data_IF_294774013077
#
_entry.id   IF_294774013077
#
_cell.length_a   1.000
_cell.length_b   1.000
_cell.length_c   1.000
_cell.angle_alpha   90.00
_cell.angle_beta   90.00
_cell.angle_gamma   90.00
#
_symmetry.space_group_name_H-M   'P 1'
#
loop_
_entity.id
_entity.type
_entity.pdbx_description
1 polymer ?
#
# COMPACT_ATOMS: atom_id res chain seq x y z
N UNK A 1 -8.57 22.77 -15.22
CA UNK A 1 -8.79 22.87 -14.33
C UNK A 1 -10.05 22.00 -13.24
N UNK A 2 -10.86 22.15 -14.41
CA UNK A 2 -12.54 20.96 -13.83
C UNK A 2 -12.06 20.06 -13.24
N UNK A 3 -11.03 19.23 -14.10
CA UNK A 3 -10.83 17.65 -13.33
C UNK A 3 -10.00 17.79 -11.81
N UNK A 4 -9.49 18.55 -11.97
CA UNK A 4 -9.07 18.17 -10.39
C UNK A 4 -9.55 18.45 -9.46
N UNK A 5 -10.74 19.76 -9.62
CA UNK A 5 -11.62 20.19 -9.24
C UNK A 5 -12.73 19.47 -8.16
N UNK A 6 -13.36 18.66 -9.90
CA UNK A 6 -14.10 17.22 -9.38
C UNK A 6 -13.21 16.34 -8.86
N UNK A 7 -12.12 16.20 -8.81
CA UNK A 7 -11.66 14.78 -8.23
C UNK A 7 -11.44 15.51 -6.66
N UNK A 8 -11.48 16.17 -6.14
CA UNK A 8 -11.50 16.86 -4.75
C UNK A 8 -10.07 16.92 -4.30
N UNK A 9 -8.90 17.13 -5.16
CA UNK A 9 -7.94 18.14 -5.39
C UNK A 9 -7.82 19.67 -5.14
N UNK A 10 -7.15 19.99 -4.09
CA UNK A 10 -6.76 21.47 -3.92
C UNK A 10 -5.90 21.95 -5.73
N UNK A 11 -6.11 22.99 -5.88
CA UNK A 11 -5.63 23.38 -6.94
C UNK A 11 -4.60 24.83 -6.36
N UNK A 12 -3.33 25.20 -6.95
CA UNK A 12 -2.52 26.09 -6.70
C UNK A 12 -2.19 26.85 -8.17
N UNK A 13 -2.89 27.93 -8.29
CA UNK A 13 -2.54 28.42 -9.73
C UNK A 13 -1.14 29.87 -9.83
N UNK A 14 -0.31 29.32 -10.63
CA UNK A 14 1.22 30.79 -10.09
C UNK A 14 1.17 31.03 -11.65
N UNK A 15 0.80 32.31 -11.61
CA UNK A 15 1.37 33.51 -12.58
C UNK A 15 2.62 33.65 -12.21
N UNK A 16 3.80 33.75 -13.05
CA UNK A 16 5.09 34.35 -13.49
C UNK A 16 5.43 35.56 -14.56
N UNK A 17 5.16 36.37 -13.56
CA UNK A 17 5.70 37.98 -14.15
C UNK A 17 7.00 37.62 -14.87
N UNK A 18 6.68 38.37 -16.17
CA UNK A 18 8.30 38.16 -16.77
C UNK A 18 8.32 39.65 -17.64
N UNK A 19 9.47 39.89 -17.38
CA UNK A 19 9.91 41.46 -18.05
C UNK A 19 9.27 42.41 -17.68
N UNK A 20 8.51 43.08 -18.66
CA UNK A 20 7.28 44.42 -18.60
C UNK A 20 6.76 43.68 -17.61
N UNK A 21 5.94 42.81 -17.40
CA UNK A 21 4.79 42.46 -16.49
C UNK A 21 5.16 42.72 -14.98
N UNK A 22 6.56 42.99 -14.62
CA UNK A 22 6.73 43.02 -13.18
C UNK A 22 6.52 44.45 -12.08
N UNK A 23 6.40 45.35 -13.39
CA UNK A 23 5.68 47.06 -12.83
C UNK A 23 4.06 46.98 -13.00
N UNK A 24 3.95 46.25 -13.64
CA UNK A 24 2.30 46.17 -14.02
C UNK A 24 1.81 44.76 -13.58
N UNK A 25 1.66 44.47 -11.92
CA UNK A 25 1.28 43.34 -11.46
C UNK A 25 -0.48 43.45 -11.91
N UNK A 26 -1.65 44.59 -12.10
CA UNK A 26 -2.86 44.27 -11.78
C UNK A 26 -3.27 43.52 -13.24
N UNK A 27 -2.56 43.79 -14.62
CA UNK A 27 -3.29 42.31 -15.79
C UNK A 27 -3.27 40.85 -14.95
N UNK A 28 -1.93 40.33 -14.03
CA UNK A 28 -2.28 38.72 -13.70
C UNK A 28 -3.36 38.81 -12.60
N UNK A 29 -3.70 39.87 -11.60
CA UNK A 29 -4.49 39.92 -10.27
C UNK A 29 -6.13 39.72 -11.44
N UNK A 30 -6.15 40.74 -12.42
CA UNK A 30 -7.60 41.01 -13.28
C UNK A 30 -7.75 39.49 -13.74
N UNK A 31 -6.43 38.88 -14.37
CA UNK A 31 -6.66 37.36 -15.08
C UNK A 31 -6.77 36.18 -13.97
N UNK A 32 -6.67 36.31 -12.61
CA UNK A 32 -6.73 35.28 -11.95
C UNK A 32 -8.30 35.43 -11.28
N UNK A 33 -8.61 36.44 -11.26
CA UNK A 33 -9.72 36.79 -10.88
C UNK A 33 -11.05 36.44 -11.97
N UNK A 34 -10.68 36.55 -12.85
CA UNK A 34 -11.52 35.96 -14.29
C UNK A 34 -11.71 34.64 -14.32
N UNK A 35 -10.63 34.27 -14.02
CA UNK A 35 -10.18 32.66 -13.79
C UNK A 35 -11.21 31.90 -12.31
N UNK A 36 -11.11 32.81 -11.48
CA UNK A 36 -11.80 32.16 -10.56
C UNK A 36 -13.21 32.40 -10.66
N UNK A 37 -13.75 33.32 -11.33
CA UNK A 37 -15.48 33.19 -11.79
C UNK A 37 -15.93 32.34 -12.49
N UNK A 38 -14.76 32.03 -13.35
CA UNK A 38 -15.33 30.71 -14.42
C UNK A 38 -15.23 29.81 -13.63
N UNK A 39 -14.19 29.08 -12.63
CA UNK A 39 -14.38 27.71 -11.91
C UNK A 39 -14.98 28.00 -10.85
N UNK A 40 -16.29 29.00 -10.84
CA UNK A 40 -17.11 29.01 -9.27
C UNK A 40 -17.68 28.01 -9.21
N UNK A 41 -18.38 27.53 -10.02
CA UNK A 41 -19.16 25.93 -10.24
C UNK A 41 -18.61 25.21 -9.90
N UNK A 42 -17.33 24.97 -9.84
CA UNK A 42 -16.38 23.88 -9.15
C UNK A 42 -15.77 23.90 -7.68
N UNK A 43 -15.20 24.88 -7.64
CA UNK A 43 -14.46 25.14 -6.67
C UNK A 43 -14.53 26.39 -5.77
N UNK A 44 -14.19 26.93 -4.89
CA UNK A 44 -14.13 27.84 -4.29
C UNK A 44 -12.86 28.70 -3.83
N UNK A 45 -12.32 30.35 -3.88
CA UNK A 45 -11.19 30.74 -3.30
C UNK A 45 -10.79 30.41 -1.94
N UNK A 46 -9.93 29.49 -1.77
CA UNK A 46 -9.65 29.47 -0.43
C UNK A 46 -8.20 30.88 -0.12
N UNK A 47 -7.43 31.10 -1.19
CA UNK A 47 -6.54 31.98 -1.11
C UNK A 47 -6.95 33.24 -2.40
N UNK A 48 -7.25 34.30 -2.13
CA UNK A 48 -7.51 35.09 -3.15
C UNK A 48 -5.77 35.59 -3.78
N UNK A 49 -5.86 35.97 -5.54
CA UNK A 49 -4.73 35.99 -6.05
C UNK A 49 -4.07 37.21 -5.42
N UNK A 50 -2.65 37.08 -4.53
CA UNK A 50 -1.73 37.67 -3.96
C UNK A 50 -0.19 37.07 -5.33
N UNK A 51 0.35 38.67 -5.04
CA UNK A 51 1.74 38.60 -5.57
C UNK A 51 2.51 38.88 -4.50
N UNK A 52 3.42 37.47 -4.74
CA UNK A 52 4.51 36.86 -4.01
C UNK A 52 5.78 36.64 -4.53
N UNK A 53 6.49 38.16 -4.83
CA UNK A 53 7.73 38.09 -5.03
C UNK A 53 7.52 38.38 -6.89
N UNK A 54 8.41 37.63 -7.51
CA UNK A 54 8.01 37.81 -9.11
C UNK A 54 6.53 36.44 -9.82
N UNK A 55 5.53 35.94 -8.73
CA UNK A 55 4.82 35.30 -8.83
C UNK A 55 4.01 35.75 -8.37
N UNK A 56 2.19 35.29 -9.08
CA UNK A 56 1.26 36.00 -8.64
C UNK A 56 0.37 34.25 -8.29
N UNK A 57 -0.20 34.06 -7.17
CA UNK A 57 -0.40 32.77 -6.52
C UNK A 57 -1.59 32.88 -5.57
N UNK A 58 -2.89 32.20 -6.59
CA UNK A 58 -4.00 31.89 -5.89
C UNK A 58 -4.59 30.26 -5.62
N UNK A 59 -5.16 30.21 -4.44
CA UNK A 59 -5.60 28.15 -4.25
C UNK A 59 -7.04 28.40 -4.41
N UNK A 60 -7.52 27.24 -4.88
CA UNK A 60 -8.52 27.13 -5.44
C UNK A 60 -8.65 25.75 -4.05
N UNK A 61 -9.77 25.73 -3.61
CA UNK A 61 -10.46 24.29 -3.19
C UNK A 61 -11.30 23.95 -3.86
N UNK A 62 -12.02 22.83 -3.78
CA UNK A 62 -12.80 22.04 -4.36
C UNK A 62 -14.18 21.85 -3.47
N UNK A 63 -15.08 22.23 -4.28
CA UNK A 63 -16.98 22.24 -3.45
C UNK A 63 -17.21 20.89 -3.08
N UNK A 64 -16.79 19.76 -4.09
CA UNK A 64 -17.50 18.61 -3.56
C UNK A 64 -16.34 17.53 -2.59
N UNK A 65 -17.28 16.90 -1.74
CA UNK A 65 -15.97 16.09 -0.87
C UNK A 65 -14.95 15.39 -1.12
N UNK A 66 -13.92 15.37 -0.53
CA UNK A 66 -12.74 15.07 -0.42
C UNK A 66 -12.57 13.80 -0.48
N UNK A 67 -12.67 12.98 -1.63
CA UNK A 67 -12.76 11.49 -2.37
C UNK A 67 -11.45 11.67 -2.46
N UNK A 68 -10.64 11.92 -2.87
CA UNK A 68 -9.55 11.32 -3.41
C UNK A 68 -8.27 11.40 -2.41
N UNK A 69 -7.79 12.47 -1.69
CA UNK A 69 -6.73 12.07 -1.07
C UNK A 69 -6.78 11.01 0.33
N UNK A 70 -8.01 10.53 0.78
CA UNK A 70 -8.12 9.64 1.60
C UNK A 70 -8.47 8.63 0.39
N UNK A 71 -8.66 8.19 -0.81
CA UNK A 71 -8.67 6.72 -1.34
C UNK A 71 -6.80 6.78 -1.62
N UNK A 72 -6.47 7.41 -1.89
CA UNK A 72 -5.04 7.23 -2.01
C UNK A 72 -4.58 6.70 -1.03
N UNK A 73 -4.23 7.32 -0.09
CA UNK A 73 -3.71 6.89 1.22
C UNK A 73 -4.47 5.23 1.54
N UNK A 74 -5.53 5.64 1.76
CA UNK A 74 -6.34 4.23 1.62
C UNK A 74 -5.65 3.03 0.69
N UNK A 75 -5.35 2.84 -0.86
CA UNK A 75 -5.22 2.51 -1.41
C UNK A 75 -3.61 2.38 -1.36
N UNK A 76 -3.18 3.05 -1.01
CA UNK A 76 -1.25 2.45 -0.74
C UNK A 76 -1.29 1.94 0.58
N UNK A 77 -2.42 1.96 1.63
CA UNK A 77 -2.31 1.33 3.14
C UNK A 77 -2.83 -0.58 2.96
N UNK A 78 -3.95 -0.27 1.88
CA UNK A 78 -4.75 -1.99 1.62
C UNK A 78 -3.10 -2.52 1.23
N UNK A 79 -2.89 -2.17 0.15
CA UNK A 79 -2.11 -3.00 -0.72
C UNK A 79 -0.75 -3.38 0.54
N UNK A 80 0.06 -2.51 0.80
CA UNK A 80 1.09 -2.64 1.69
C UNK A 80 0.85 -3.58 2.94
N UNK A 81 -0.80 -3.73 3.46
CA UNK A 81 -1.23 -4.56 4.39
C UNK A 81 -1.04 -5.96 3.79
N UNK A 82 -1.87 -6.02 2.79
CA UNK A 82 -2.26 -7.55 2.13
C UNK A 82 -0.52 -8.52 1.90
N UNK A 83 0.03 -7.11 1.17
CA UNK A 83 1.12 -8.26 0.71
C UNK A 83 1.93 -8.29 2.04
N UNK A 84 2.05 -7.88 3.43
CA UNK A 84 2.89 -8.27 4.21
C UNK A 84 1.86 -9.35 5.39
N UNK A 85 0.59 -9.72 5.16
CA UNK A 85 0.32 -10.77 5.42
C UNK A 85 -0.04 -11.96 4.24
N UNK A 86 -0.04 -11.65 3.34
CA UNK A 86 0.32 -13.09 2.52
C UNK A 86 2.10 -13.74 2.75
N UNK A 87 3.34 -12.60 2.85
CA UNK A 87 4.19 -13.06 2.97
C UNK A 87 4.35 -13.56 4.02
N UNK A 88 4.18 -13.36 5.44
CA UNK A 88 3.61 -14.34 6.81
C UNK A 88 3.22 -15.60 6.45
N UNK A 89 1.82 -15.39 6.24
CA UNK A 89 1.18 -16.76 5.88
C UNK A 89 1.55 -17.67 5.12
N UNK A 90 2.52 -17.53 3.88
CA UNK A 90 3.66 -18.26 3.03
C UNK A 90 4.73 -18.75 3.84
N UNK A 91 4.77 -17.75 4.75
CA UNK A 91 6.33 -18.11 5.72
C UNK A 91 6.03 -19.15 6.87
N UNK A 92 4.65 -18.84 7.46
CA UNK A 92 4.35 -19.84 8.52
C UNK A 92 3.66 -21.11 8.06
N UNK A 93 2.83 -21.43 6.60
CA UNK A 93 2.66 -22.50 5.47
C UNK A 93 3.98 -23.60 5.29
N UNK A 94 4.91 -22.65 4.63
CA UNK A 94 6.57 -23.11 4.83
C UNK A 94 7.21 -23.40 5.72
N UNK A 95 6.89 -23.30 7.43
CA UNK A 95 7.08 -23.62 8.39
C UNK A 95 6.66 -24.74 8.92
N UNK A 96 5.20 -25.14 8.77
CA UNK A 96 4.46 -26.41 9.17
C UNK A 96 4.51 -27.62 8.02
N UNK A 97 4.56 -26.99 6.97
CA UNK A 97 5.09 -28.03 5.62
C UNK A 97 6.25 -29.02 6.35
N UNK A 98 7.41 -28.38 6.56
CA UNK A 98 8.74 -28.60 6.57
C UNK A 98 9.13 -29.42 8.26
N UNK A 99 8.17 -28.79 9.19
CA UNK A 99 7.52 -29.79 10.50
C UNK A 99 6.96 -30.94 10.46
N UNK A 100 5.78 -31.07 9.53
CA UNK A 100 5.24 -32.36 8.96
C UNK A 100 5.92 -33.46 8.51
N UNK A 101 6.98 -32.58 7.71
CA UNK A 101 7.57 -33.60 6.78
C UNK A 101 8.61 -34.42 7.53
N UNK A 102 9.52 -33.43 8.86
CA UNK A 102 10.41 -33.68 9.54
C UNK A 102 9.44 -34.93 10.68
N UNK A 103 8.54 -34.76 11.17
CA UNK A 103 7.64 -35.30 11.47
C UNK A 103 7.08 -36.94 11.67
N UNK A 104 6.86 -36.47 9.95
CA UNK A 104 6.29 -37.83 9.50
C UNK A 104 7.59 -38.65 9.25
N UNK A 105 9.13 -38.30 9.02
CA UNK A 105 10.35 -38.95 8.81
C UNK A 105 10.90 -39.51 10.23
N UNK A 106 10.81 -38.97 11.20
CA UNK A 106 10.97 -39.43 12.54
C UNK A 106 9.83 -40.25 13.20
N UNK A 107 8.41 -40.52 12.87
CA UNK A 107 7.52 -41.67 12.99
C UNK A 107 7.49 -42.93 12.38
N UNK A 108 8.35 -42.66 11.29
CA UNK A 108 8.68 -43.57 9.96
C UNK A 108 9.89 -44.10 10.56
N UNK A 109 11.08 -43.79 11.21
CA UNK A 109 12.25 -44.08 11.35
C UNK A 109 11.86 -44.86 13.15
N UNK A 110 10.81 -44.27 13.90
CA UNK A 110 10.68 -45.20 14.99
C UNK A 110 10.08 -46.47 14.16
N UNK A 111 8.83 -46.34 13.54
CA UNK A 111 8.50 -47.77 13.08
C UNK A 111 9.06 -48.67 12.44
N UNK A 112 10.03 -48.52 11.76
CA UNK A 112 10.73 -48.99 11.08
C UNK A 112 12.07 -50.34 12.04
N UNK A 113 12.28 -49.37 13.24
CA UNK A 113 13.24 -49.74 14.38
C UNK A 113 12.42 -50.71 15.42
N UNK A 114 11.17 -51.08 15.32
CA UNK A 114 10.35 -51.61 15.95
C UNK A 114 9.89 -52.94 15.05
N UNK A 115 9.74 -52.65 13.65
CA UNK A 115 9.47 -54.33 12.92
C UNK A 115 11.55 -54.90 13.27
N UNK A 116 12.50 -54.44 12.86
CA UNK A 116 13.81 -55.17 13.01
C UNK A 116 13.89 -55.81 14.64
N UNK A 117 13.24 -55.36 15.52
CA UNK A 117 13.70 -55.75 16.97
C UNK A 117 12.33 -57.20 17.17
N UNK A 118 11.29 -57.18 16.45
CA UNK A 118 10.26 -58.58 16.47
C UNK A 118 10.88 -59.56 15.52
N UNK A 119 12.00 -58.94 14.39
CA UNK A 119 12.12 -60.64 14.02
C UNK A 119 13.25 -61.48 14.10
N UNK A 120 13.71 -60.62 15.41
CA UNK A 120 15.15 -61.23 16.05
C UNK A 120 14.57 -61.97 17.18
N UNK A 121 13.19 -61.90 17.48
CA UNK A 121 13.11 -62.51 18.76
C UNK A 121 12.33 -63.57 18.73
N UNK A 122 11.91 -64.14 17.58
CA UNK A 122 11.65 -65.48 16.99
C UNK A 122 12.17 -66.47 16.74
N UNK A 123 13.74 -66.52 16.88
CA UNK A 123 14.53 -67.52 16.14
C UNK A 123 15.33 -68.39 17.32
N UNK A 124 15.51 -67.88 18.70
CA UNK A 124 16.28 -68.45 19.45
C UNK A 124 15.69 -68.91 20.29
N UNK A 125 14.34 -69.99 20.95
CA UNK A 125 13.91 -70.54 21.63
C UNK A 125 13.21 -71.69 21.27
N UNK A 126 14.23 -72.93 20.57
CA UNK A 126 13.78 -74.32 20.94
C UNK A 126 14.85 -74.81 20.50
N UNK A 127 15.97 -75.24 21.47
CA UNK A 127 16.96 -76.54 21.81
C UNK A 127 17.36 -76.57 22.68
N UNK A 128 17.32 -77.03 23.67
CA UNK A 128 17.95 -78.15 24.78
C UNK A 128 17.09 -79.01 25.62
N UNK A 129 16.23 -79.59 25.44
CA UNK A 129 16.32 -80.60 26.54
C UNK A 129 15.45 -82.45 25.87
N UNK A 130 15.98 -83.08 25.08
CA UNK A 130 15.60 -84.30 25.83
C UNK A 130 16.51 -85.50 25.44
N UNK A 131 17.19 -86.15 25.96
CA UNK A 131 17.63 -87.61 26.55
C UNK A 131 18.14 -88.43 24.65
#
# INVERSE_FOLDING_TARGET
MTRFLNGGDKVKVTIMLRGREISRPIGGVELLQRLADDVEEYGTVESKPKQEGRNIIMTLAPKGKKVHTQSEQRRRGTESRAERQARQAARLAAKQESQAQAAADAQSAISQKTSDKKQTSKEGSNAEDEN
#
